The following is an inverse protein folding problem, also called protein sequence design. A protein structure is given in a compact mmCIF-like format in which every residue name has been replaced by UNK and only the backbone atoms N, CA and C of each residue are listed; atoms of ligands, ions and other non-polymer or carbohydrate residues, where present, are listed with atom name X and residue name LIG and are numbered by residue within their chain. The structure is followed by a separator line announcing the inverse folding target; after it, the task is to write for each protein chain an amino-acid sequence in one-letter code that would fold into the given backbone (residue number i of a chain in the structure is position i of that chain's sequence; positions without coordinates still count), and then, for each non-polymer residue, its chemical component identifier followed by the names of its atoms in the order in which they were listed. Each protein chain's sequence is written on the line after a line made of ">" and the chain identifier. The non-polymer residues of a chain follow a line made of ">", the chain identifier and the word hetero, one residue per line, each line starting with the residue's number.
data_IF_754950467909
#
_entry.id   IF_754950467909
#
_cell.length_a   1.000
_cell.length_b   1.000
_cell.length_c   1.000
_cell.angle_alpha   90.00
_cell.angle_beta   90.00
_cell.angle_gamma   90.00
#
_symmetry.space_group_name_H-M   'P 1'
#
loop_
_entity.id
_entity.type
_entity.pdbx_description
1 polymer ?
#
# COMPACT_ATOMS: atom_id res chain seq x y z
N UNK A 1 -28.26 -18.95 1.34
CA UNK A 1 -28.36 -17.92 1.96
C UNK A 1 -26.79 -18.09 3.12
N UNK A 2 -26.25 -18.57 2.72
CA UNK A 2 -24.63 -18.24 3.40
C UNK A 2 -23.58 -17.16 3.03
N UNK A 3 -23.50 -16.88 1.04
CA UNK A 3 -23.26 -16.34 0.14
C UNK A 3 -22.68 -14.55 1.11
N UNK A 4 -23.99 -14.37 1.15
CA UNK A 4 -23.96 -13.00 1.88
C UNK A 4 -23.66 -12.85 3.30
N UNK A 5 -23.53 -13.32 4.03
CA UNK A 5 -23.13 -13.36 5.35
C UNK A 5 -21.38 -13.34 5.38
N UNK A 6 -21.34 -14.35 4.66
CA UNK A 6 -19.38 -14.57 3.99
C UNK A 6 -18.52 -12.90 3.33
N UNK A 7 -19.76 -12.94 2.57
CA UNK A 7 -19.52 -11.50 1.96
C UNK A 7 -19.31 -10.14 3.08
N UNK A 8 -20.61 -10.46 3.62
CA UNK A 8 -20.40 -8.89 4.45
C UNK A 8 -19.05 -9.52 5.38
N UNK A 9 -19.13 -10.45 6.01
CA UNK A 9 -17.70 -10.40 6.73
C UNK A 9 -16.26 -10.36 6.31
N UNK A 10 -16.29 -10.80 4.63
CA UNK A 10 -14.93 -10.51 3.75
C UNK A 10 -15.08 -9.41 3.65
N UNK A 11 -15.57 -7.97 3.44
CA UNK A 11 -15.75 -6.74 3.01
C UNK A 11 -14.99 -6.13 4.35
N UNK A 12 -15.41 -6.15 5.51
CA UNK A 12 -15.18 -5.87 7.13
C UNK A 12 -13.83 -6.47 7.17
N UNK A 13 -13.34 -7.16 6.92
CA UNK A 13 -11.97 -8.07 6.80
C UNK A 13 -11.04 -7.27 5.69
N UNK A 14 -11.40 -7.01 4.65
CA UNK A 14 -10.79 -5.95 3.61
C UNK A 14 -10.36 -4.71 4.02
N UNK A 15 -11.52 -4.03 4.51
CA UNK A 15 -11.81 -3.10 5.04
C UNK A 15 -10.50 -2.49 5.99
N UNK A 16 -10.56 -4.01 7.11
CA UNK A 16 -10.00 -3.48 8.39
C UNK A 16 -8.48 -3.92 8.01
N UNK A 17 -8.18 -4.53 6.99
CA UNK A 17 -6.77 -5.30 6.11
C UNK A 17 -6.26 -3.50 5.48
N UNK A 18 -6.94 -3.00 4.61
CA UNK A 18 -6.57 -1.88 4.09
C UNK A 18 -6.22 -0.82 5.09
N UNK A 19 -7.13 -0.80 6.06
CA UNK A 19 -7.01 0.74 7.03
C UNK A 19 -5.36 0.61 8.43
N UNK A 20 -5.23 -1.02 8.84
CA UNK A 20 -3.91 -0.93 9.37
C UNK A 20 -2.74 -1.20 8.39
N UNK A 21 -2.56 -1.30 7.18
CA UNK A 21 -1.59 -1.13 6.09
C UNK A 21 -0.52 0.11 6.12
N UNK A 22 -1.48 1.16 5.92
CA UNK A 22 -0.33 2.57 6.16
C UNK A 22 0.03 2.66 7.58
N UNK A 23 -0.64 2.42 9.05
CA UNK A 23 0.26 2.61 9.88
C UNK A 23 1.22 1.82 10.29
N UNK A 24 1.32 0.31 9.42
CA UNK A 24 2.31 -0.66 9.68
C UNK A 24 3.16 -0.69 8.27
N UNK A 25 3.12 0.36 6.97
CA UNK A 25 4.04 0.78 6.08
C UNK A 25 4.77 2.23 6.78
N UNK A 26 3.96 2.62 7.52
CA UNK A 26 4.70 3.87 8.17
C UNK A 26 5.73 3.99 9.62
N UNK A 27 5.04 2.91 10.29
CA UNK A 27 5.83 2.51 11.24
C UNK A 27 7.16 1.71 10.76
N UNK A 28 7.05 0.68 10.10
CA UNK A 28 8.09 -0.03 8.96
C UNK A 28 9.15 1.46 8.67
N UNK A 29 8.91 1.89 7.93
CA UNK A 29 9.75 2.96 7.16
C UNK A 29 10.25 3.55 7.89
N UNK A 30 9.74 4.37 9.55
CA UNK A 30 10.66 5.07 9.92
C UNK A 30 11.51 4.20 11.13
N UNK A 31 11.29 2.75 11.50
CA UNK A 31 11.74 2.12 12.03
C UNK A 31 13.81 1.81 11.93
N UNK A 32 14.02 2.08 12.70
CA UNK A 32 15.65 2.23 12.96
C UNK A 32 15.96 3.99 12.37
N UNK A 33 15.37 5.17 11.66
CA UNK A 33 15.87 6.19 11.16
C UNK A 33 16.70 7.32 12.59
N UNK A 34 16.39 6.69 13.94
CA UNK A 34 16.91 6.82 15.23
C UNK A 34 16.17 9.01 14.93
N UNK A 35 17.56 9.86 14.98
CA UNK A 35 17.22 11.06 14.54
C UNK A 35 16.71 11.82 13.53
N UNK A 36 16.75 10.86 12.12
CA UNK A 36 16.22 11.45 11.29
C UNK A 36 14.63 10.80 10.95
N UNK A 37 14.24 9.90 11.67
CA UNK A 37 12.79 9.98 12.18
C UNK A 37 11.91 11.19 11.78
N UNK A 38 12.24 12.35 11.92
CA UNK A 38 11.12 13.54 11.47
C UNK A 38 11.19 14.06 9.74
N UNK A 39 12.50 13.76 9.48
CA UNK A 39 12.86 13.77 7.72
C UNK A 39 11.92 12.49 7.06
N UNK A 40 11.90 11.42 7.72
CA UNK A 40 11.55 10.05 6.88
C UNK A 40 10.24 9.98 6.94
N UNK A 41 9.30 10.64 7.78
CA UNK A 41 8.10 10.56 8.07
C UNK A 41 7.43 11.67 7.20
N UNK A 42 7.99 12.91 7.28
CA UNK A 42 8.06 13.88 6.17
C UNK A 42 8.16 13.30 4.73
N UNK A 43 8.81 12.32 4.05
CA UNK A 43 9.15 11.94 3.03
C UNK A 43 8.27 10.84 2.56
N UNK A 44 7.38 10.10 3.54
CA UNK A 44 6.30 9.09 3.11
C UNK A 44 5.30 9.79 3.09
N UNK A 45 5.26 10.73 4.11
CA UNK A 45 3.80 11.68 3.24
C UNK A 45 3.89 12.38 2.56
N UNK A 46 4.64 12.84 1.61
CA UNK A 46 4.88 13.12 0.52
C UNK A 46 4.61 12.01 -0.76
N UNK A 47 5.65 10.83 -0.64
CA UNK A 47 4.96 9.94 -1.73
C UNK A 47 3.25 9.76 -1.59
N UNK A 48 2.43 9.75 -0.44
CA UNK A 48 1.17 9.14 -0.21
C UNK A 48 0.68 10.52 -1.49
N UNK A 49 1.24 11.41 -1.28
CA UNK A 49 0.57 12.65 -2.48
C UNK A 49 0.71 12.23 -3.64
N UNK A 50 2.22 11.57 -4.46
CA UNK A 50 2.64 11.18 -5.47
C UNK A 50 1.64 9.94 -5.84
N UNK A 51 1.27 8.82 -4.58
CA UNK A 51 0.20 8.05 -4.44
C UNK A 51 -1.26 8.61 -5.59
N UNK A 52 -1.53 10.01 -5.54
CA UNK A 52 -2.80 10.64 -6.23
C UNK A 52 -2.51 10.36 -7.73
N UNK A 53 -1.51 10.44 -8.48
CA UNK A 53 -1.48 9.90 -9.49
C UNK A 53 -1.79 9.13 -10.06
N UNK A 54 -1.88 7.84 -9.80
CA UNK A 54 -1.76 6.44 -9.85
C UNK A 54 -3.16 5.93 -10.13
N UNK A 55 -4.21 6.82 -9.59
CA UNK A 55 -6.02 6.29 -9.57
C UNK A 55 -6.33 7.49 -10.77
N UNK A 56 -5.22 8.73 -11.24
CA UNK A 56 -5.55 9.85 -12.20
C UNK A 56 -4.64 8.67 -13.54
N UNK A 57 -3.88 7.87 -13.80
CA UNK A 57 -3.37 7.44 -14.65
C UNK A 57 -4.22 6.26 -14.95
N UNK A 58 -4.51 5.96 -13.89
CA UNK A 58 -5.67 4.29 -13.75
C UNK A 58 -6.82 4.52 -14.28
N UNK A 59 -7.48 5.97 -14.01
CA UNK A 59 -9.03 6.72 -14.19
C UNK A 59 -8.90 7.34 -16.07
N UNK A 60 -7.67 7.74 -16.21
CA UNK A 60 -7.32 8.01 -17.81
C UNK A 60 -7.43 6.32 -18.63
N UNK A 61 -6.39 6.08 -18.02
CA UNK A 61 -6.26 3.98 -19.46
C UNK A 61 -7.55 3.52 -19.41
N UNK A 62 -8.33 3.66 -18.24
CA UNK A 62 -10.27 3.03 -17.79
C UNK A 62 -10.78 3.45 -18.92
N UNK A 63 -11.01 4.83 -19.36
CA UNK A 63 -11.53 5.29 -20.77
C UNK A 63 -11.48 5.19 -21.85
N UNK A 64 -10.09 4.81 -22.01
CA UNK A 64 -9.53 4.52 -23.43
C UNK A 64 -9.20 2.96 -24.28
N UNK A 65 -9.17 1.55 -22.89
CA UNK A 65 -8.85 0.72 -23.29
C UNK A 65 -10.15 -0.72 -22.64
N UNK A 66 -10.21 -0.33 -21.64
CA UNK A 66 -11.21 -1.77 -20.91
C UNK A 66 -10.89 -1.52 -19.46
N UNK A 67 -12.15 -1.58 -19.29
CA UNK A 67 -12.01 -1.96 -17.11
C UNK A 67 -10.76 -2.91 -17.01
N UNK A 68 -10.95 -4.09 -17.60
CA UNK A 68 -10.41 -5.42 -17.62
C UNK A 68 -8.46 -4.81 -17.19
N UNK A 69 -8.33 -3.92 -18.16
CA UNK A 69 -6.81 -3.34 -18.08
C UNK A 69 -6.40 -1.95 -16.69
N UNK A 70 -7.48 -1.55 -16.31
CA UNK A 70 -7.65 -0.33 -15.70
C UNK A 70 -7.65 -1.10 -13.61
N UNK A 71 -7.76 -2.86 -13.95
CA UNK A 71 -7.96 -3.71 -13.16
C UNK A 71 -6.21 -4.10 -12.16
N UNK A 72 -5.58 -3.79 -13.68
CA UNK A 72 -4.25 -4.50 -13.60
C UNK A 72 -3.34 -3.68 -12.56
N UNK A 73 -3.52 -1.99 -12.51
CA UNK A 73 -2.91 -0.99 -12.26
C UNK A 73 -3.06 -1.40 -10.56
N UNK A 74 -4.37 -1.28 -9.86
CA UNK A 74 -4.45 -1.92 -8.72
C UNK A 74 -3.95 -3.19 -8.01
N UNK A 75 -4.04 -3.81 -9.00
CA UNK A 75 -3.37 -5.30 -8.74
C UNK A 75 -1.81 -5.21 -8.34
N UNK A 76 -1.19 -4.47 -9.43
CA UNK A 76 0.31 -3.89 -9.40
C UNK A 76 0.13 -3.16 -8.26
N UNK A 77 -0.12 -2.31 -7.44
CA UNK A 77 0.14 -2.18 -6.76
C UNK A 77 0.05 -2.52 -5.05
N UNK A 78 -0.98 -3.70 -5.00
CA UNK A 78 -0.98 -4.57 -4.21
C UNK A 78 0.15 -5.01 -4.09
N UNK A 79 0.16 -5.62 -5.23
CA UNK A 79 2.06 -6.61 -5.39
C UNK A 79 2.93 -5.88 -4.80
N UNK A 80 3.19 -4.66 -5.29
CA UNK A 80 4.14 -3.88 -4.49
C UNK A 80 4.04 -3.69 -2.93
N UNK A 81 3.02 -3.28 -2.71
CA UNK A 81 2.82 -3.72 -1.21
C UNK A 81 3.10 -4.73 -0.60
N UNK A 82 2.90 -5.54 -1.33
CA UNK A 82 3.06 -7.26 -0.63
C UNK A 82 4.72 -7.24 -0.74
N UNK A 83 5.04 -7.27 -1.65
CA UNK A 83 6.67 -7.11 -1.96
C UNK A 83 7.73 -6.28 -0.37
N UNK A 84 6.44 -4.95 -0.67
CA UNK A 84 7.31 -4.32 0.77
C UNK A 84 7.47 -4.88 2.02
N UNK A 85 5.94 -5.40 2.41
CA UNK A 85 5.96 -6.37 3.48
C UNK A 85 7.21 -7.27 3.46
N UNK A 86 6.64 -8.25 2.25
CA UNK A 86 7.56 -9.35 2.35
C UNK A 86 9.13 -9.06 2.67
N UNK A 87 9.51 -7.46 2.27
CA UNK A 87 11.13 -7.23 2.22
C UNK A 87 11.16 -6.62 3.65
N UNK A 88 10.23 -6.20 4.70
CA UNK A 88 10.59 -5.71 5.60
C UNK A 88 10.06 -6.77 6.27
N UNK A 89 9.55 -7.78 6.67
CA UNK A 89 9.98 -9.19 6.75
C UNK A 89 11.38 -9.40 6.75
N UNK A 90 12.45 -9.61 5.96
CA UNK A 90 13.43 -9.41 5.92
C UNK A 90 13.83 -8.17 7.29
N UNK A 91 15.16 -8.76 8.18
CA UNK A 91 15.27 -7.57 8.89
C UNK A 91 16.41 -7.23 7.87
N UNK A 92 16.22 -5.53 8.00
CA UNK A 92 16.90 -4.31 7.24
C UNK A 92 18.31 -5.30 8.14
N UNK A 93 19.06 -5.31 7.34
CA UNK A 93 20.37 -5.72 8.24
C UNK A 93 20.82 -4.09 8.13
N UNK A 94 20.71 -3.64 9.26
CA UNK A 94 21.64 -2.57 9.78
C UNK A 94 23.32 -2.25 9.34
N UNK A 95 23.13 -2.14 7.85
CA UNK A 95 24.16 -1.80 7.49
C UNK A 95 25.22 -0.80 8.20
N UNK A 96 25.47 -1.25 9.33
CA UNK A 96 27.02 -0.51 10.07
C UNK A 96 27.62 0.67 9.13
N UNK A 97 27.66 1.48 8.91
CA UNK A 97 29.14 2.27 8.36
C UNK A 97 28.97 3.65 9.29
#
# INVERSE_FOLDING_TARGET
>A
MTTGQIAGWALIAVGLANAIMFPTIFSLAIEGLGGDTPRGSGLLCMAIVGGAIVPLLAGATADRSSLATALVIPAACYAFIALFGASASRPVKADAS
#
